data_IF_843297455725
#
_entry.id   IF_843297455725
#
_cell.length_a   1.000
_cell.length_b   1.000
_cell.length_c   1.000
_cell.angle_alpha   90.00
_cell.angle_beta   90.00
_cell.angle_gamma   90.00
#
_symmetry.space_group_name_H-M   'P 1'
#
loop_
_entity.id
_entity.type
_entity.pdbx_description
1 polymer ?
#
# COMPACT_ATOMS: atom_id res chain seq x y z
N UNK A 1 -43.10 49.77 78.98
CA UNK A 1 -42.35 48.54 78.33
C UNK A 1 -43.08 49.35 76.68
N UNK A 2 -42.01 49.79 76.08
CA UNK A 2 -41.93 50.27 74.48
C UNK A 2 -41.01 49.56 73.75
N UNK A 3 -42.35 48.29 72.54
CA UNK A 3 -41.43 47.29 71.84
C UNK A 3 -41.08 47.92 70.81
N UNK A 4 -39.28 48.55 70.22
CA UNK A 4 -38.96 49.39 69.09
C UNK A 4 -38.64 48.54 68.23
N UNK A 5 -39.52 48.96 66.70
CA UNK A 5 -39.80 49.18 65.12
C UNK A 5 -37.95 49.20 64.89
N UNK A 6 -38.14 47.97 64.55
CA UNK A 6 -36.68 47.95 63.22
C UNK A 6 -36.91 48.45 62.16
N UNK A 7 -36.21 49.19 61.32
CA UNK A 7 -36.35 49.20 59.18
C UNK A 7 -35.85 48.14 58.59
N UNK A 8 -36.49 47.84 57.64
CA UNK A 8 -36.21 47.48 56.30
C UNK A 8 -35.22 47.83 55.49
N UNK A 9 -34.15 47.36 55.22
CA UNK A 9 -33.17 47.63 54.14
C UNK A 9 -33.39 47.52 52.74
N UNK A 10 -33.59 48.30 52.23
CA UNK A 10 -34.21 48.90 50.81
C UNK A 10 -32.55 47.92 49.90
N UNK A 11 -33.30 47.15 48.54
CA UNK A 11 -32.95 45.91 47.91
C UNK A 11 -32.20 46.64 46.50
N UNK A 12 -31.26 47.24 46.76
CA UNK A 12 -29.85 47.78 45.29
C UNK A 12 -29.98 46.92 44.22
N UNK A 13 -30.50 46.87 43.09
CA UNK A 13 -30.68 46.02 42.28
C UNK A 13 -29.74 46.27 41.11
N UNK A 14 -28.61 45.56 41.23
CA UNK A 14 -27.24 46.03 40.07
C UNK A 14 -27.17 45.70 39.00
N UNK A 15 -28.23 46.34 38.09
CA UNK A 15 -28.18 45.94 36.52
C UNK A 15 -26.46 45.47 35.86
N UNK A 16 -26.06 44.26 35.83
CA UNK A 16 -25.01 43.85 35.31
C UNK A 16 -24.77 44.10 33.67
N UNK A 17 -24.41 45.04 33.10
CA UNK A 17 -24.47 45.09 31.33
C UNK A 17 -23.20 44.08 31.08
N UNK A 18 -23.88 42.80 30.95
CA UNK A 18 -23.15 42.04 30.10
C UNK A 18 -22.62 42.64 28.30
N UNK A 19 -21.82 42.97 28.08
CA UNK A 19 -21.54 43.19 26.74
C UNK A 19 -21.32 42.16 26.63
N UNK A 20 -22.10 41.20 25.68
CA UNK A 20 -21.91 40.22 24.73
C UNK A 20 -20.70 40.19 23.83
N UNK A 21 -19.17 39.81 24.08
CA UNK A 21 -18.69 40.29 22.94
C UNK A 21 -18.99 38.83 21.76
N UNK A 22 -19.92 39.41 20.44
CA UNK A 22 -20.02 38.26 19.39
C UNK A 22 -18.59 37.67 18.79
N UNK A 23 -18.77 36.41 18.88
CA UNK A 23 -17.62 36.18 18.24
C UNK A 23 -17.56 35.69 16.64
N UNK A 24 -17.29 36.57 15.73
CA UNK A 24 -17.52 36.56 14.57
C UNK A 24 -16.76 35.31 14.27
N UNK A 25 -18.58 34.61 14.02
CA UNK A 25 -18.44 33.35 13.22
C UNK A 25 -18.06 33.67 11.36
N UNK A 26 -16.91 33.41 11.49
CA UNK A 26 -16.20 33.23 10.25
C UNK A 26 -16.83 32.73 9.10
N UNK A 27 -17.01 33.30 7.92
CA UNK A 27 -17.50 32.57 7.06
C UNK A 27 -16.90 31.56 6.17
N UNK A 28 -17.75 30.17 6.39
CA UNK A 28 -17.20 28.51 5.98
C UNK A 28 -16.54 29.33 4.17
N UNK A 29 -15.35 28.99 4.42
CA UNK A 29 -14.32 29.08 3.10
C UNK A 29 -15.01 27.80 2.54
N UNK A 30 -15.01 28.16 1.10
CA UNK A 30 -16.03 26.85 -0.17
C UNK A 30 -15.01 25.63 0.13
N UNK A 31 -15.48 24.50 0.15
CA UNK A 31 -15.05 23.36 0.04
C UNK A 31 -13.70 23.61 -1.38
N UNK A 32 -12.35 22.52 -1.15
CA UNK A 32 -11.84 22.40 -2.02
C UNK A 32 -12.13 21.89 -3.62
N UNK A 33 -11.59 22.33 -4.25
CA UNK A 33 -12.31 21.86 -5.93
C UNK A 33 -11.08 20.24 -6.54
N UNK A 34 -10.07 20.23 -5.72
CA UNK A 34 -9.49 19.51 -6.00
C UNK A 34 -9.76 17.40 -5.86
N UNK A 35 -10.72 17.17 -5.12
CA UNK A 35 -11.67 15.96 -4.44
C UNK A 35 -12.13 15.87 -5.90
N UNK A 36 -13.26 16.74 -6.63
CA UNK A 36 -14.07 16.53 -7.85
C UNK A 36 -13.40 16.35 -9.21
N UNK A 37 -12.33 17.23 -9.49
CA UNK A 37 -10.98 16.85 -10.06
C UNK A 37 -10.25 15.84 -10.54
N UNK A 38 -9.76 15.37 -9.18
CA UNK A 38 -8.91 14.16 -9.46
C UNK A 38 -10.32 12.90 -9.19
N UNK A 39 -11.31 12.94 -8.84
CA UNK A 39 -12.13 12.02 -9.30
C UNK A 39 -12.07 11.98 -10.98
N UNK A 40 -12.52 13.43 -11.63
CA UNK A 40 -12.86 12.87 -13.00
C UNK A 40 -11.54 12.66 -13.81
N UNK A 41 -10.25 13.26 -13.39
CA UNK A 41 -9.00 12.64 -13.57
C UNK A 41 -8.97 11.00 -13.39
N UNK A 42 -8.94 10.42 -12.27
CA UNK A 42 -8.91 9.41 -12.13
C UNK A 42 -10.49 7.95 -13.40
N UNK A 43 -11.54 9.10 -13.61
CA UNK A 43 -12.38 8.29 -14.40
C UNK A 43 -11.45 8.02 -15.78
N UNK A 44 -10.68 9.02 -16.18
CA UNK A 44 -9.93 9.31 -17.41
C UNK A 44 -8.67 8.39 -17.82
N UNK A 45 -7.91 8.53 -16.47
CA UNK A 45 -6.92 7.31 -16.33
C UNK A 45 -7.37 5.86 -16.38
N UNK A 46 -8.64 5.36 -15.82
CA UNK A 46 -9.22 3.94 -16.10
C UNK A 46 -9.62 3.64 -17.54
N UNK A 47 -10.49 5.03 -17.89
CA UNK A 47 -11.10 4.36 -19.21
C UNK A 47 -10.05 4.45 -20.73
N UNK A 48 -8.59 4.86 -20.46
CA UNK A 48 -7.34 4.64 -21.38
C UNK A 48 -7.08 3.43 -21.17
N UNK A 49 -7.34 2.91 -19.94
CA UNK A 49 -6.08 1.33 -19.39
C UNK A 49 -7.05 0.08 -19.69
N UNK A 50 -6.19 -0.71 -20.46
CA UNK A 50 -6.98 -1.94 -20.45
C UNK A 50 -7.09 -2.66 -19.13
N UNK A 51 -6.13 -2.12 -18.08
CA UNK A 51 -6.22 -2.55 -16.41
C UNK A 51 -7.20 -2.26 -16.39
N UNK A 52 -7.63 -2.79 -15.33
CA UNK A 52 -8.85 -2.58 -14.53
C UNK A 52 -7.80 -1.79 -12.91
N UNK A 53 -8.36 -0.75 -12.75
CA UNK A 53 -7.45 0.31 -12.08
C UNK A 53 -8.25 0.50 -11.10
N UNK A 54 -7.84 0.37 -9.38
CA UNK A 54 -8.39 1.09 -8.26
C UNK A 54 -7.45 1.90 -7.65
N UNK A 55 -7.86 3.10 -6.97
CA UNK A 55 -7.51 4.04 -6.46
C UNK A 55 -8.04 4.57 -5.27
N UNK A 56 -7.38 4.40 -3.45
CA UNK A 56 -7.92 5.55 -2.61
C UNK A 56 -6.85 6.70 -2.42
N UNK A 57 -7.68 7.84 -2.22
CA UNK A 57 -6.50 8.92 -1.43
C UNK A 57 -6.84 9.57 -0.83
N UNK A 58 -5.93 9.97 0.09
CA UNK A 58 -6.47 10.55 1.61
C UNK A 58 -5.88 11.91 1.90
N UNK A 59 -6.08 12.94 2.10
CA UNK A 59 -5.35 14.09 2.68
C UNK A 59 -5.71 14.32 4.06
N UNK A 60 -4.09 14.44 4.92
CA UNK A 60 -4.38 13.84 6.12
C UNK A 60 -4.25 15.23 7.20
N UNK A 61 -4.45 16.35 6.47
CA UNK A 61 -4.58 17.76 6.52
C UNK A 61 -5.95 17.87 7.30
N UNK A 62 -7.03 17.77 5.76
CA UNK A 62 -8.69 17.57 6.21
C UNK A 62 -9.31 16.46 6.11
N UNK A 63 -8.24 15.82 6.22
CA UNK A 63 -9.35 14.12 6.04
C UNK A 63 -10.28 13.70 4.69
N UNK A 64 -10.43 14.98 4.29
CA UNK A 64 -10.79 14.43 2.57
C UNK A 64 -9.93 13.28 1.70
N UNK A 65 -11.20 12.62 1.06
CA UNK A 65 -10.80 11.52 0.76
C UNK A 65 -11.66 11.13 -1.52
N UNK A 66 -10.56 10.35 -1.93
CA UNK A 66 -11.39 10.19 -3.14
C UNK A 66 -10.98 8.77 -3.09
N UNK A 67 -12.05 8.37 -4.07
CA UNK A 67 -11.86 6.48 -4.47
C UNK A 67 -12.76 6.26 -5.43
N UNK A 68 -11.80 5.58 -6.26
CA UNK A 68 -12.09 5.27 -7.96
C UNK A 68 -11.98 3.51 -7.43
N UNK A 69 -13.37 2.54 -7.37
CA UNK A 69 -12.88 1.45 -6.99
C UNK A 69 -12.39 0.43 -5.81
N UNK A 70 -11.93 2.03 -4.64
CA UNK A 70 -10.99 1.73 -3.56
C UNK A 70 -11.92 0.64 -2.53
N UNK A 71 -13.07 0.48 -2.54
CA UNK A 71 -13.63 -0.28 -1.19
C UNK A 71 -13.80 -1.74 -2.54
N UNK A 72 -13.54 -2.02 -3.44
CA UNK A 72 -13.38 -3.60 -4.24
C UNK A 72 -12.37 -4.46 -3.47
N UNK A 73 -12.24 -5.69 -3.45
CA UNK A 73 -11.45 -6.63 -3.36
C UNK A 73 -10.05 -6.30 -4.20
N UNK A 74 -9.08 -5.81 -3.90
CA UNK A 74 -7.69 -5.88 -4.44
C UNK A 74 -6.74 -6.65 -4.24
N UNK A 75 -6.12 -8.02 -4.61
CA UNK A 75 -4.97 -8.44 -4.23
C UNK A 75 -3.29 -7.63 -4.34
N UNK A 76 -3.12 -7.67 -3.33
CA UNK A 76 -2.45 -6.52 -2.82
C UNK A 76 -0.90 -6.93 -2.88
N UNK A 77 -0.51 -7.82 -3.56
CA UNK A 77 1.08 -8.44 -3.91
C UNK A 77 1.48 -8.45 -2.55
N UNK A 78 3.33 -7.62 -2.93
CA UNK A 78 4.38 -7.38 -2.02
C UNK A 78 3.95 -5.85 -0.88
N UNK A 79 2.71 -5.65 -1.40
CA UNK A 79 2.48 -4.35 -0.22
C UNK A 79 2.17 -5.07 1.42
N UNK A 80 2.20 -6.34 1.21
CA UNK A 80 1.49 -7.11 1.95
C UNK A 80 2.76 -6.89 3.38
N UNK A 81 3.94 -6.47 2.99
CA UNK A 81 5.69 -6.47 3.32
C UNK A 81 5.60 -5.42 4.93
N UNK A 82 4.56 -4.10 4.88
CA UNK A 82 3.94 -3.37 5.35
C UNK A 82 3.50 -3.61 6.94
N UNK A 83 2.47 -4.99 6.86
CA UNK A 83 2.31 -5.15 7.94
C UNK A 83 2.85 -6.28 8.41
N UNK A 84 3.97 -6.59 7.61
CA UNK A 84 5.26 -7.24 7.96
C UNK A 84 6.23 -6.85 9.17
N UNK A 85 6.71 -5.95 8.54
CA UNK A 85 7.22 -4.67 8.86
C UNK A 85 7.21 -4.56 10.35
N UNK A 86 5.72 -3.52 10.22
CA UNK A 86 5.07 -3.68 11.39
C UNK A 86 5.19 -4.51 12.74
N UNK A 87 4.68 -5.78 12.15
CA UNK A 87 4.43 -7.04 13.41
C UNK A 87 6.03 -7.13 13.73
N UNK A 88 7.36 -7.05 13.04
CA UNK A 88 8.33 -7.39 13.45
C UNK A 88 8.71 -6.14 13.95
N UNK A 89 9.09 -4.66 14.23
CA UNK A 89 8.88 -3.62 14.68
C UNK A 89 8.33 -3.71 16.22
N UNK A 90 6.93 -3.96 16.34
CA UNK A 90 6.42 -4.32 17.40
C UNK A 90 6.75 -5.67 18.26
N UNK A 91 7.42 -6.97 17.63
CA UNK A 91 8.00 -7.76 18.31
C UNK A 91 9.09 -7.00 18.98
N UNK A 92 10.35 -6.51 18.51
CA UNK A 92 11.44 -5.38 18.69
C UNK A 92 10.70 -4.50 20.11
N UNK A 93 9.64 -3.80 19.50
CA UNK A 93 9.39 -2.63 20.96
C UNK A 93 8.81 -3.75 22.46
N UNK A 94 8.47 -5.08 21.84
CA UNK A 94 8.36 -6.32 23.50
C UNK A 94 9.76 -6.37 23.51
N UNK A 95 10.57 -6.61 23.23
CA UNK A 95 12.07 -6.65 23.92
C UNK A 95 12.15 -8.30 23.31
N UNK A 96 11.32 -8.85 22.75
CA UNK A 96 11.38 -10.13 21.86
C UNK A 96 12.86 -10.21 21.34
N UNK A 97 13.03 -9.86 20.61
CA UNK A 97 14.63 -9.91 19.66
C UNK A 97 14.71 -8.01 19.41
N UNK A 98 16.02 -7.59 18.96
CA UNK A 98 16.43 -6.42 18.64
C UNK A 98 16.85 -6.57 16.98
N UNK A 99 16.95 -5.14 16.24
CA UNK A 99 16.94 -4.89 15.08
C UNK A 99 18.80 -5.55 14.61
N UNK A 100 19.45 -6.11 15.36
CA UNK A 100 20.80 -6.71 15.40
C UNK A 100 20.64 -7.75 15.82
N UNK A 101 19.67 -8.73 16.11
CA UNK A 101 19.73 -9.95 16.21
C UNK A 101 19.72 -10.53 15.02
N UNK A 102 20.75 -11.61 14.63
CA UNK A 102 20.90 -12.54 13.93
C UNK A 102 19.81 -13.91 13.52
N UNK A 103 19.38 -13.73 12.15
CA UNK A 103 19.09 -14.57 11.51
C UNK A 103 20.07 -15.29 10.90
N UNK A 104 20.00 -16.88 10.40
CA UNK A 104 20.92 -17.87 10.54
C UNK A 104 19.84 -18.29 8.54
N UNK A 105 20.54 -17.76 7.67
CA UNK A 105 19.96 -18.61 6.29
C UNK A 105 19.58 -19.58 6.12
N UNK A 106 18.58 -20.69 6.17
CA UNK A 106 18.19 -22.01 5.75
C UNK A 106 17.99 -21.96 4.20
N UNK A 107 18.13 -23.95 4.42
CA UNK A 107 17.53 -23.88 2.63
C UNK A 107 16.22 -23.72 2.11
N UNK A 108 15.06 -24.01 3.43
CA UNK A 108 14.01 -23.80 3.31
C UNK A 108 13.42 -22.53 3.14
N UNK A 109 14.69 -21.01 3.01
CA UNK A 109 14.11 -20.19 3.68
C UNK A 109 14.13 -19.25 2.00
N UNK A 110 14.83 -19.53 1.48
CA UNK A 110 14.67 -19.32 -0.19
C UNK A 110 13.29 -19.10 -0.56
N UNK A 111 13.01 -18.26 -1.52
CA UNK A 111 12.01 -17.85 -2.53
C UNK A 111 12.58 -17.26 -4.00
N UNK A 112 11.36 -17.45 -4.58
CA UNK A 112 11.69 -16.76 -5.72
C UNK A 112 11.44 -15.08 -5.70
N UNK A 113 12.31 -14.22 -6.20
CA UNK A 113 12.26 -13.38 -6.11
C UNK A 113 13.35 -11.70 -6.53
N UNK A 114 12.99 -10.92 -6.01
CA UNK A 114 14.38 -9.71 -6.18
C UNK A 114 15.13 -9.87 -5.04
N UNK A 115 15.78 -8.98 -4.85
CA UNK A 115 16.88 -8.78 -3.67
C UNK A 115 18.23 -9.64 -3.47
N UNK A 116 18.89 -9.10 -2.46
CA UNK A 116 20.37 -10.15 -2.73
C UNK A 116 19.93 -10.87 -1.37
N UNK A 117 19.27 -11.17 -0.54
CA UNK A 117 19.28 -12.31 0.56
C UNK A 117 19.56 -13.90 -0.49
N UNK A 118 19.04 -14.34 -1.67
CA UNK A 118 19.02 -15.25 -2.49
C UNK A 118 20.62 -15.64 -2.32
N UNK A 119 21.37 -14.90 -2.85
CA UNK A 119 23.10 -14.73 -3.08
C UNK A 119 23.68 -15.21 -1.88
N UNK A 120 22.95 -15.27 -0.54
CA UNK A 120 23.81 -15.46 0.63
C UNK A 120 23.66 -16.89 1.12
N UNK A 121 24.77 -17.49 1.01
CA UNK A 121 24.42 -18.69 1.28
C UNK A 121 23.98 -19.71 3.03
N UNK A 122 23.51 -20.82 3.10
CA UNK A 122 23.21 -21.28 4.33
C UNK A 122 23.70 -21.02 4.99
N UNK A 123 23.54 -20.93 6.31
CA UNK A 123 24.10 -20.30 7.60
C UNK A 123 24.68 -19.25 7.97
N UNK A 124 24.34 -18.31 6.79
CA UNK A 124 25.17 -16.86 7.28
C UNK A 124 23.92 -16.11 7.66
N UNK A 125 24.51 -15.54 9.05
CA UNK A 125 24.01 -15.04 9.72
C UNK A 125 23.52 -13.68 9.10
N UNK A 126 22.41 -12.98 9.47
CA UNK A 126 21.97 -11.33 8.45
C UNK A 126 20.78 -10.85 9.09
N UNK A 127 21.36 -9.69 9.95
CA UNK A 127 20.83 -9.22 11.20
C UNK A 127 18.75 -8.45 10.86
N UNK A 128 18.02 -8.94 11.64
CA UNK A 128 16.74 -8.31 11.37
C UNK A 128 16.57 -7.10 10.88
N UNK A 129 17.44 -6.09 11.25
CA UNK A 129 17.42 -4.62 9.91
C UNK A 129 17.92 -4.95 8.76
N UNK A 130 19.06 -5.72 8.22
CA UNK A 130 19.19 -6.25 7.15
C UNK A 130 18.16 -6.35 6.25
N UNK A 131 16.82 -7.64 6.74
CA UNK A 131 16.80 -8.04 6.25
C UNK A 131 14.54 -7.53 5.49
N UNK A 132 14.47 -6.24 6.84
CA UNK A 132 14.09 -5.22 7.28
C UNK A 132 13.67 -5.00 5.32
N UNK A 133 15.12 -4.05 5.58
CA UNK A 133 16.08 -2.99 4.96
C UNK A 133 15.45 -4.49 3.12
N UNK A 134 15.66 -5.44 2.89
CA UNK A 134 16.08 -5.84 1.67
C UNK A 134 14.24 -5.82 1.47
N UNK A 135 13.69 -6.80 2.78
CA UNK A 135 12.29 -6.45 2.01
C UNK A 135 11.59 -5.51 1.81
N UNK A 136 11.65 -4.32 2.17
CA UNK A 136 11.07 -3.34 1.97
C UNK A 136 11.52 -2.45 0.74
N UNK A 137 13.01 -2.40 0.72
CA UNK A 137 13.54 -1.33 -0.71
C UNK A 137 13.74 -2.48 -1.72
N UNK A 138 14.17 -2.98 -1.69
CA UNK A 138 14.00 -4.38 -2.88
C UNK A 138 12.87 -5.08 -2.92
N UNK A 139 11.32 -5.65 -1.93
CA UNK A 139 10.99 -5.91 -2.37
C UNK A 139 11.57 -7.96 -2.25
N UNK A 140 12.11 -8.03 -1.49
CA UNK A 140 13.26 -9.26 -1.76
C UNK A 140 11.89 -10.20 -0.73
N UNK A 141 11.83 -11.29 -1.15
CA UNK A 141 10.98 -12.25 -0.54
C UNK A 141 11.60 -13.21 0.50
N UNK A 142 12.66 -13.62 0.16
CA UNK A 142 13.42 -14.50 1.53
C UNK A 142 13.35 -14.02 2.28
N UNK A 143 13.80 -12.61 2.44
CA UNK A 143 14.22 -11.60 3.60
C UNK A 143 12.58 -11.36 4.24
N UNK A 144 11.42 -11.75 3.33
CA UNK A 144 10.20 -11.51 3.91
C UNK A 144 9.96 -13.16 4.65
N UNK A 145 10.17 -14.09 3.89
CA UNK A 145 9.78 -15.52 4.20
C UNK A 145 10.44 -15.48 5.94
N UNK A 146 11.71 -15.20 5.93
CA UNK A 146 12.65 -15.49 7.19
C UNK A 146 11.96 -14.24 8.12
N UNK A 147 11.57 -13.04 7.95
CA UNK A 147 10.96 -12.20 8.93
C UNK A 147 9.17 -12.82 8.91
N UNK A 148 8.62 -13.44 8.51
CA UNK A 148 7.17 -14.52 8.33
C UNK A 148 7.61 -15.29 9.50
N UNK A 149 8.77 -15.61 9.50
CA UNK A 149 8.89 -17.16 9.97
C UNK A 149 9.44 -16.57 12.14
N UNK A 150 10.07 -15.38 12.02
CA UNK A 150 10.53 -14.84 12.96
C UNK A 150 9.47 -14.07 13.80
N UNK A 151 8.14 -13.56 13.20
CA UNK A 151 7.81 -13.18 14.25
C UNK A 151 5.99 -13.90 14.44
N UNK A 152 5.96 -15.17 12.98
CA UNK A 152 4.76 -15.98 12.99
C UNK A 152 3.52 -15.33 12.05
N UNK A 153 3.41 -15.96 11.27
CA UNK A 153 2.19 -15.30 10.16
C UNK A 153 1.34 -14.70 10.90
N UNK A 154 0.79 -15.82 11.94
CA UNK A 154 -0.66 -15.53 13.00
C UNK A 154 -0.76 -13.79 13.50
N UNK A 155 0.56 -13.57 13.74
CA UNK A 155 1.02 -12.31 14.89
C UNK A 155 0.30 -10.83 13.42
N UNK A 156 1.23 -11.57 12.14
CA UNK A 156 0.84 -10.69 10.73
C UNK A 156 -0.49 -10.09 11.16
N UNK A 157 -1.46 -11.65 11.06
CA UNK A 157 -2.62 -11.42 10.27
C UNK A 157 -3.73 -10.97 11.88
N UNK A 158 -3.33 -11.45 12.93
CA UNK A 158 -3.71 -10.38 13.94
C UNK A 158 -3.71 -9.05 14.29
N UNK A 159 -2.74 -8.77 13.55
CA UNK A 159 -2.17 -6.84 13.61
C UNK A 159 -2.79 -6.36 12.99
N UNK A 160 -3.52 -7.13 11.52
CA UNK A 160 -3.83 -6.21 10.54
C UNK A 160 -5.48 -6.21 10.81
N UNK A 161 -6.36 -7.39 11.20
CA UNK A 161 -7.60 -7.75 11.86
C UNK A 161 -7.21 -6.68 13.54
N UNK A 162 -6.82 -6.22 14.25
CA UNK A 162 -6.85 -5.54 15.16
C UNK A 162 -6.76 -4.18 14.52
N UNK A 163 -5.81 -3.76 13.68
CA UNK A 163 -5.90 -2.31 12.82
C UNK A 163 -7.25 -1.98 12.24
N UNK A 164 -7.40 -2.65 11.15
CA UNK A 164 -8.33 -2.39 10.05
C UNK A 164 -9.51 -3.84 10.06
N UNK A 165 -10.32 -3.80 10.92
CA UNK A 165 -11.13 -5.06 11.01
C UNK A 165 -12.06 -4.85 9.86
N UNK A 166 -11.70 -6.13 9.32
CA UNK A 166 -12.74 -6.52 8.08
C UNK A 166 -11.66 -5.81 6.80
N UNK A 167 -11.16 -4.80 6.73
CA UNK A 167 -9.93 -4.68 5.80
C UNK A 167 -9.09 -5.23 4.79
N UNK A 168 -8.27 -6.44 5.74
CA UNK A 168 -7.61 -7.31 4.99
C UNK A 168 -8.18 -8.98 5.06
N UNK A 169 -7.85 -9.27 3.81
CA UNK A 169 -8.07 -10.32 3.98
C UNK A 169 -7.15 -11.67 4.54
N UNK A 170 -6.88 -12.88 4.46
CA UNK A 170 -5.61 -13.70 5.36
C UNK A 170 -4.42 -13.24 4.54
N UNK A 171 -3.46 -12.57 5.12
CA UNK A 171 -1.80 -12.72 4.60
C UNK A 171 -1.50 -14.03 4.53
N UNK A 172 -0.57 -14.41 3.51
CA UNK A 172 0.58 -15.74 3.90
C UNK A 172 1.77 -15.37 3.21
N UNK A 173 2.27 -16.08 3.77
CA UNK A 173 3.78 -16.48 3.18
C UNK A 173 4.37 -16.40 1.03
N UNK A 174 5.07 -15.88 1.07
CA UNK A 174 5.80 -15.50 -0.33
C UNK A 174 5.72 -16.95 -1.09
N UNK A 175 6.63 -17.62 -0.05
CA UNK A 175 6.54 -19.63 -0.59
C UNK A 175 5.19 -19.38 -0.55
N UNK A 176 3.99 -19.47 0.12
CA UNK A 176 3.03 -19.87 0.27
C UNK A 176 1.93 -19.24 -1.19
N UNK A 177 2.62 -17.98 -1.13
CA UNK A 177 1.99 -17.07 -2.55
C UNK A 177 2.16 -18.42 -3.77
N UNK A 178 3.01 -18.78 -3.72
CA UNK A 178 3.26 -20.22 -4.84
C UNK A 178 2.80 -21.54 -5.02
N UNK A 179 3.00 -21.62 -3.52
CA UNK A 179 2.20 -23.35 -3.24
C UNK A 179 0.33 -23.05 -3.62
N UNK A 180 -0.19 -22.12 -3.34
CA UNK A 180 -1.51 -21.77 -3.49
C UNK A 180 -1.61 -21.69 -4.54
N UNK A 181 -0.75 -20.64 -5.75
CA UNK A 181 -1.11 -20.68 -7.05
C UNK A 181 -1.36 -21.74 -7.87
N UNK A 182 0.31 -22.12 -7.66
CA UNK A 182 0.26 -23.95 -8.64
C UNK A 182 -0.33 -25.17 -7.97
N UNK A 183 -0.91 -25.01 -6.73
CA UNK A 183 -2.06 -25.81 -5.90
C UNK A 183 -3.52 -25.77 -6.80
N UNK A 184 -3.42 -24.68 -7.85
CA UNK A 184 -4.70 -24.93 -8.24
C UNK A 184 -4.24 -25.76 -9.73
N UNK A 185 -3.45 -26.12 -10.10
CA UNK A 185 -2.80 -27.06 -11.46
C UNK A 185 -2.93 -28.64 -10.20
N UNK A 186 -2.26 -28.45 -9.04
CA UNK A 186 -2.60 -29.67 -8.52
C UNK A 186 -2.23 -29.57 -7.06
N UNK A 187 -3.00 -30.64 -6.36
CA UNK A 187 -2.57 -30.33 -4.57
C UNK A 187 -1.25 -30.78 -4.45
N UNK A 188 -0.48 -31.49 -5.22
CA UNK A 188 0.85 -31.64 -4.69
C UNK A 188 1.96 -30.76 -4.77
N UNK A 189 1.45 -29.58 -5.25
CA UNK A 189 2.65 -28.17 -5.23
C UNK A 189 2.24 -27.79 -3.42
N UNK A 190 1.93 -28.29 -2.99
CA UNK A 190 2.04 -27.87 -1.32
C UNK A 190 4.03 -28.38 -1.03
N UNK A 191 4.26 -29.17 -2.14
CA UNK A 191 5.27 -29.82 -1.52
C UNK A 191 6.57 -29.38 -2.11
N UNK A 192 6.17 -28.08 -2.71
CA UNK A 192 7.22 -26.74 -3.46
C UNK A 192 8.01 -26.46 -2.21
N UNK A 193 9.72 -26.97 -2.26
CA UNK A 193 10.84 -25.67 -1.76
C UNK A 193 10.71 -24.46 -2.58
N UNK A 194 11.43 -23.71 -1.40
CA UNK A 194 11.99 -23.10 -2.29
C UNK A 194 13.26 -22.31 -3.22
N UNK A 195 13.57 -23.44 -3.12
CA UNK A 195 14.33 -23.98 -4.64
C UNK A 195 14.09 -24.47 -5.86
N UNK A 196 12.49 -25.06 -5.54
CA UNK A 196 11.88 -25.50 -7.03
C UNK A 196 11.54 -23.98 -7.57
N UNK A 197 11.15 -22.82 -6.30
CA UNK A 197 10.35 -21.86 -7.00
C UNK A 197 11.53 -20.97 -7.92
N UNK A 198 12.81 -21.24 -7.40
CA UNK A 198 14.26 -20.60 -8.16
C UNK A 198 13.85 -21.49 -9.53
N UNK A 199 13.83 -22.07 -9.91
CA UNK A 199 14.40 -23.23 -10.78
C UNK A 199 12.81 -23.14 -11.94
N UNK A 200 11.50 -22.92 -11.40
CA UNK A 200 10.56 -22.35 -12.06
C UNK A 200 10.48 -21.13 -12.50
N UNK A 201 11.04 -20.11 -11.86
CA UNK A 201 11.11 -18.91 -11.88
C UNK A 201 12.06 -18.32 -13.52
N UNK A 202 12.87 -19.34 -13.56
CA UNK A 202 13.98 -19.10 -14.49
C UNK A 202 13.44 -19.41 -15.95
N UNK A 203 11.93 -19.90 -15.96
CA UNK A 203 11.81 -20.75 -17.18
C UNK A 203 11.11 -19.46 -17.81
N UNK A 204 11.14 -19.37 -19.21
CA UNK A 204 10.42 -18.31 -20.21
C UNK A 204 9.04 -17.71 -20.73
N UNK A 205 8.57 -19.36 -20.91
CA UNK A 205 6.83 -19.30 -21.13
C UNK A 205 6.26 -20.23 -20.38
N UNK A 206 5.08 -20.01 -20.21
CA UNK A 206 4.16 -20.87 -19.14
C UNK A 206 3.91 -22.06 -19.53
N UNK A 207 4.23 -22.72 -20.95
CA UNK A 207 4.03 -24.17 -21.14
C UNK A 207 5.70 -24.66 -20.33
N UNK A 208 6.87 -23.80 -20.64
CA UNK A 208 7.74 -24.67 -20.20
C UNK A 208 7.44 -24.73 -18.41
N UNK A 209 7.14 -23.73 -18.01
CA UNK A 209 6.88 -23.43 -16.50
C UNK A 209 5.99 -25.04 -15.97
N UNK A 210 4.87 -25.20 -16.63
CA UNK A 210 4.38 -26.40 -16.27
C UNK A 210 5.07 -27.45 -16.94
N UNK A 211 5.90 -27.86 -17.97
CA UNK A 211 6.73 -29.21 -17.91
C UNK A 211 7.62 -29.42 -16.83
N UNK A 212 8.16 -28.05 -15.82
CA UNK A 212 8.59 -27.98 -14.99
C UNK A 212 8.22 -28.39 -14.03
N UNK A 213 7.10 -27.52 -13.61
CA UNK A 213 6.46 -28.37 -12.12
C UNK A 213 5.81 -29.44 -12.70
N UNK A 214 5.21 -30.18 -13.56
CA UNK A 214 5.10 -31.89 -14.10
C UNK A 214 6.48 -32.73 -13.36
N UNK A 215 7.35 -32.06 -13.87
CA UNK A 215 8.78 -33.27 -13.32
C UNK A 215 8.86 -33.12 -12.02
N UNK A 216 8.90 -31.63 -11.46
CA UNK A 216 9.47 -31.56 -9.50
C UNK A 216 8.05 -32.55 -8.82
N UNK A 217 7.43 -32.04 -9.37
CA UNK A 217 5.89 -32.91 -8.58
C UNK A 217 5.67 -34.29 -8.90
N UNK A 218 6.16 -34.78 -10.04
CA UNK A 218 5.57 -35.95 -10.80
C UNK A 218 4.08 -36.22 -10.86
N UNK A 219 3.66 -35.18 -11.87
CA UNK A 219 2.49 -35.15 -12.10
C UNK A 219 2.35 -34.82 -13.48
N UNK A 220 1.94 -35.34 -14.44
CA UNK A 220 1.84 -35.24 -15.95
C UNK A 220 1.00 -33.76 -16.00
N UNK A 221 1.57 -33.52 -17.04
CA UNK A 221 0.63 -31.77 -17.52
C UNK A 221 -0.71 -31.96 -17.71
N UNK A 222 -0.72 -33.25 -18.69
CA UNK A 222 -2.49 -33.82 -18.80
C UNK A 222 -3.55 -34.30 -17.35
N UNK A 223 -2.83 -34.09 -16.47
CA UNK A 223 -3.02 -34.68 -15.18
C UNK A 223 -3.97 -32.96 -14.40
N UNK A 224 -3.07 -31.85 -14.65
CA UNK A 224 -3.59 -30.69 -14.12
C UNK A 224 -4.64 -30.45 -14.92
N UNK A 225 -5.58 -29.81 -13.59
CA UNK A 225 -6.77 -29.29 -13.23
C UNK A 225 -7.26 -28.09 -14.20
N UNK A 226 -5.82 -27.60 -14.14
CA UNK A 226 -6.29 -25.95 -15.11
C UNK A 226 -5.53 -25.80 -16.20
N UNK A 227 -5.04 -25.34 -17.24
CA UNK A 227 -4.63 -25.75 -18.75
C UNK A 227 -3.55 -24.88 -18.60
N UNK A 228 -3.05 -23.75 -18.00
CA UNK A 228 -2.25 -22.56 -17.79
C UNK A 228 -1.92 -22.43 -16.56
N UNK A 229 -0.70 -21.74 -16.66
CA UNK A 229 0.00 -20.78 -15.12
C UNK A 229 -0.90 -19.74 -14.93
N UNK A 230 -1.42 -19.40 -15.81
CA UNK A 230 -2.38 -17.76 -16.01
C UNK A 230 -3.91 -17.79 -15.36
N UNK A 231 -4.55 -19.01 -15.86
CA UNK A 231 -5.66 -19.61 -14.83
C UNK A 231 -5.54 -19.81 -13.26
N UNK A 232 -4.43 -20.58 -13.39
CA UNK A 232 -3.70 -20.84 -12.53
C UNK A 232 -4.08 -20.15 -10.95
N UNK A 233 -3.06 -18.61 -11.58
CA UNK A 233 -3.17 -17.28 -10.75
C UNK A 233 -4.17 -17.01 -10.70
N UNK A 234 -5.07 -16.60 -11.96
CA UNK A 234 -6.43 -16.39 -11.89
C UNK A 234 -7.57 -16.79 -10.51
N UNK A 235 -7.57 -18.34 -10.52
CA UNK A 235 -8.24 -19.26 -9.46
C UNK A 235 -7.21 -18.94 -8.11
N UNK A 236 -6.32 -18.78 -8.15
CA UNK A 236 -5.63 -18.27 -6.42
C UNK A 236 -5.93 -16.79 -6.04
N UNK A 237 -6.26 -15.89 -6.86
CA UNK A 237 -6.60 -14.74 -7.06
C UNK A 237 -8.05 -14.53 -5.85
N UNK A 238 -9.03 -15.55 -7.05
CA UNK A 238 -10.44 -15.87 -6.26
C UNK A 238 -10.47 -15.92 -4.75
N UNK A 239 -9.70 -17.27 -4.60
CA UNK A 239 -9.57 -17.53 -3.04
C UNK A 239 -9.43 -15.91 -1.73
N UNK A 240 -8.90 -14.75 -2.44
CA UNK A 240 -8.78 -13.99 -1.82
C UNK A 240 -7.75 -13.81 -0.88
N UNK A 241 -6.79 -14.53 -0.73
CA UNK A 241 -5.54 -14.85 -0.01
C UNK A 241 -4.74 -13.31 -0.61
N UNK A 242 -3.75 -13.18 0.66
CA UNK A 242 -3.10 -11.45 0.63
C UNK A 242 -4.22 -10.31 -0.69
N UNK A 243 -4.81 -10.24 -0.04
CA UNK A 243 -5.93 -9.13 -0.64
C UNK A 243 -6.47 -8.15 0.20
N UNK A 244 -7.01 -6.87 -0.06
CA UNK A 244 -7.74 -6.30 1.16
C UNK A 244 -8.30 -4.91 -0.18
N UNK A 245 -9.01 -4.02 0.69
CA UNK A 245 -9.40 -2.91 0.02
C UNK A 245 -8.16 -1.72 0.27
N UNK A 246 -8.66 -0.95 -0.72
CA UNK A 246 -7.57 0.25 -0.81
C UNK A 246 -7.67 1.01 0.57
N UNK A 247 -8.79 1.39 0.51
CA UNK A 247 -9.05 2.86 1.77
C UNK A 247 -8.93 1.89 3.12
N UNK A 248 -8.96 0.92 3.40
CA UNK A 248 -8.40 0.33 4.47
C UNK A 248 -6.57 0.13 4.75
N UNK A 249 -6.02 -0.45 3.73
CA UNK A 249 -4.83 0.04 3.71
C UNK A 249 -4.46 1.67 3.63
N UNK A 250 -5.24 2.34 3.10
CA UNK A 250 -4.88 4.08 3.20
C UNK A 250 -4.68 3.69 5.17
N UNK A 251 -6.24 3.35 6.05
CA UNK A 251 -6.44 3.45 7.12
C UNK A 251 -4.89 2.88 7.68
N UNK A 252 -4.24 1.77 7.80
CA UNK A 252 -2.98 1.18 8.00
C UNK A 252 -2.36 2.67 7.84
N UNK A 253 -2.12 3.21 7.08
CA UNK A 253 -0.82 3.91 6.44
C UNK A 253 -1.19 4.85 7.74
N UNK A 254 -2.66 5.89 7.50
CA UNK A 254 -2.98 6.83 8.50
C UNK A 254 -2.26 6.35 9.38
N UNK A 255 -2.69 4.74 10.61
CA UNK A 255 -1.83 4.70 11.43
C UNK A 255 -0.76 4.95 11.74
N UNK A 256 0.40 4.50 11.05
CA UNK A 256 1.67 3.96 10.98
C UNK A 256 2.08 5.56 11.07
N UNK A 257 1.77 6.62 10.23
CA UNK A 257 1.96 7.89 10.46
C UNK A 257 1.85 8.64 11.29
N UNK A 258 0.99 8.62 11.79
CA UNK A 258 -0.02 8.80 12.91
C UNK A 258 1.07 8.54 14.25
N UNK A 259 1.82 7.44 14.22
CA UNK A 259 2.31 7.13 15.18
C UNK A 259 2.18 6.43 16.22
N UNK A 260 0.98 5.68 15.40
CA UNK A 260 -0.42 4.69 16.62
C UNK A 260 0.08 3.39 16.60
N UNK A 261 1.10 3.01 16.23
CA UNK A 261 1.34 1.17 15.56
C UNK A 261 2.47 0.72 16.38
N UNK A 262 3.43 1.75 15.95
CA UNK A 262 4.78 1.56 16.90
C UNK A 262 5.56 3.06 17.35
N UNK A 263 6.20 3.24 18.29
CA UNK A 263 7.17 3.99 18.53
C UNK A 263 7.54 5.07 17.71
N UNK A 264 7.43 6.66 17.81
CA UNK A 264 8.15 7.29 16.90
C UNK A 264 9.27 7.54 16.15
N UNK A 265 9.90 6.37 17.01
CA UNK A 265 11.54 5.83 16.64
C UNK A 265 11.01 4.48 15.24
N UNK A 266 10.58 4.10 15.77
CA UNK A 266 10.28 3.08 14.85
C UNK A 266 9.26 3.30 13.60
N UNK A 267 8.90 4.15 13.90
CA UNK A 267 7.48 4.98 12.70
C UNK A 267 8.34 5.77 11.98
N UNK A 268 9.56 6.69 12.32
CA UNK A 268 10.89 7.53 11.27
C UNK A 268 11.62 6.10 10.65
N UNK A 269 11.87 4.90 11.24
CA UNK A 269 12.39 4.29 10.92
C UNK A 269 11.71 3.91 9.86
N UNK A 270 10.52 3.07 9.63
CA UNK A 270 9.83 2.68 8.40
C UNK A 270 9.75 3.14 7.52
N UNK A 271 9.51 4.60 7.60
CA UNK A 271 9.10 5.60 6.78
C UNK A 271 10.20 5.99 5.85
N UNK A 272 11.41 6.33 6.93
CA UNK A 272 12.70 6.36 5.85
C UNK A 272 13.03 4.98 5.45
N UNK A 273 12.99 3.66 5.67
CA UNK A 273 13.01 3.02 4.51
C UNK A 273 12.14 2.61 3.35
N UNK A 274 10.94 3.36 3.48
CA UNK A 274 10.32 3.35 2.86
C UNK A 274 10.33 4.60 1.75
N UNK A 275 10.70 5.01 2.05
CA UNK A 275 11.02 6.65 1.15
C UNK A 275 12.38 6.43 0.22
N UNK A 276 13.65 4.98 0.24
CA UNK A 276 14.48 4.85 -0.37
C UNK A 276 14.00 3.07 -0.78
N UNK A 277 12.72 2.89 -1.18
CA UNK A 277 12.44 1.68 -2.25
C UNK A 277 12.55 1.95 -3.31
N UNK A 278 13.56 0.94 -4.57
CA UNK A 278 14.04 1.24 -5.28
C UNK A 278 13.16 0.62 -6.36
N UNK A 279 12.12 0.08 -6.35
CA UNK A 279 11.05 -0.76 -7.25
C UNK A 279 10.17 0.19 -6.84
N UNK A 280 9.39 0.23 -8.83
CA UNK A 280 8.32 0.68 -8.71
C UNK A 280 8.46 2.24 -9.34
N UNK A 281 10.02 2.48 -9.84
CA UNK A 281 10.13 3.82 -9.93
C UNK A 281 9.58 4.77 -11.20
N UNK A 282 8.67 3.81 -11.96
CA UNK A 282 7.95 4.27 -13.01
C UNK A 282 6.42 4.35 -12.39
N UNK A 283 5.97 4.17 -11.69
CA UNK A 283 5.00 3.70 -11.01
C UNK A 283 4.62 5.57 -10.45
N UNK A 284 3.58 5.51 -9.33
CA UNK A 284 3.37 6.59 -8.77
C UNK A 284 3.66 7.77 -8.88
N UNK A 285 5.26 7.58 -8.11
CA UNK A 285 6.21 8.34 -7.77
C UNK A 285 7.00 9.35 -9.04
N UNK A 286 6.75 8.52 -10.50
CA UNK A 286 7.09 9.13 -11.47
C UNK A 286 5.80 10.17 -12.10
N UNK A 287 4.47 10.22 -11.67
CA UNK A 287 3.21 11.16 -11.73
C UNK A 287 3.93 12.25 -10.65
N UNK A 288 4.13 12.29 -9.86
CA UNK A 288 4.48 13.31 -9.09
C UNK A 288 5.32 14.23 -9.42
N UNK A 289 4.80 15.46 -8.27
CA UNK A 289 5.66 16.92 -8.58
C UNK A 289 7.33 16.39 -8.01
N UNK A 290 8.26 17.34 -8.72
CA UNK A 290 9.81 16.89 -7.98
C UNK A 290 10.16 16.95 -7.17
N UNK A 291 9.50 18.03 -6.14
CA UNK A 291 9.52 18.35 -4.87
C UNK A 291 8.77 17.69 -4.05
N UNK A 292 8.12 16.35 -4.23
CA UNK A 292 7.27 15.54 -3.10
C UNK A 292 8.54 14.38 -3.12
N UNK A 293 8.26 14.15 -1.53
CA UNK A 293 9.00 12.64 -1.50
C UNK A 293 7.95 11.67 -1.01
N UNK A 294 8.74 10.35 -1.60
CA UNK A 294 7.16 9.29 -1.52
C UNK A 294 7.97 7.99 -0.89
N UNK A 295 7.14 8.39 0.21
CA UNK A 295 7.54 6.86 1.50
C UNK A 295 6.35 6.12 1.17
N UNK A 296 6.72 4.50 0.07
CA UNK A 296 6.19 3.66 -0.39
C UNK A 296 6.40 2.43 -1.01
N UNK A 297 5.57 1.30 -0.66
CA UNK A 297 5.50 -0.20 -0.81
C UNK A 297 4.81 -0.33 -2.24
N UNK A 298 5.82 -0.83 -3.07
CA UNK A 298 4.68 -1.46 -3.78
C UNK A 298 4.72 -2.81 -4.17
N UNK A 299 4.17 -3.65 -5.00
CA UNK A 299 3.39 -5.09 -5.31
C UNK A 299 3.50 -5.32 -6.83
N UNK A 300 4.05 -6.59 -7.26
CA UNK A 300 4.03 -6.78 -8.29
C UNK A 300 4.17 -8.15 -8.29
N UNK A 301 2.86 -9.15 -9.20
CA UNK A 301 2.35 -10.58 -9.08
C UNK A 301 1.94 -10.08 -10.75
N UNK A 302 1.75 -11.75 -11.33
CA UNK A 302 1.33 -11.69 -12.87
C UNK A 302 -0.28 -10.98 -12.81
N UNK A 303 -0.33 -9.86 -13.23
CA UNK A 303 -1.16 -9.39 -13.97
C UNK A 303 -1.92 -8.26 -12.64
N UNK A 304 -0.95 -8.62 -11.66
CA UNK A 304 -1.54 -7.20 -10.53
C UNK A 304 -0.02 -6.81 -10.35
N UNK A 305 -0.82 -5.18 -9.81
CA UNK A 305 0.40 -4.54 -9.91
C UNK A 305 0.20 -3.25 -8.80
N UNK A 306 0.97 -2.96 -7.55
CA UNK A 306 0.40 -1.77 -6.52
C UNK A 306 1.35 -0.90 -6.25
N UNK A 307 1.10 0.36 -5.79
CA UNK A 307 2.08 1.12 -5.55
C UNK A 307 1.16 2.43 -4.42
N UNK A 308 1.44 1.73 -3.43
CA UNK A 308 0.89 2.56 -1.79
C UNK A 308 2.04 3.23 -0.81
N UNK A 309 1.74 4.29 -0.89
CA UNK A 309 2.27 5.13 0.22
C UNK A 309 2.05 6.18 0.85
N UNK A 310 2.84 7.58 1.48
CA UNK A 310 2.26 8.90 1.88
C UNK A 310 3.34 9.34 0.95
N UNK A 311 2.62 10.22 0.21
CA UNK A 311 2.91 11.19 -0.50
C UNK A 311 3.82 12.72 0.21
N UNK A 312 5.04 13.07 0.08
CA UNK A 312 4.94 14.59 1.10
C UNK A 312 5.35 15.58 0.39
N UNK A 313 4.91 17.10 0.64
CA UNK A 313 4.71 17.93 -0.57
C UNK A 313 5.76 19.26 0.22
N UNK A 314 6.90 19.61 0.38
CA UNK A 314 7.38 20.68 1.33
C UNK A 314 6.45 21.79 0.96
N UNK A 315 6.12 22.63 1.97
CA UNK A 315 5.14 24.05 1.79
C UNK A 315 5.79 24.80 2.96
N UNK A 316 5.64 25.74 2.65
CA UNK A 316 5.90 27.13 3.65
C UNK A 316 4.88 26.85 4.91
N UNK A 317 5.71 26.79 6.01
CA UNK A 317 4.86 26.16 7.51
C UNK A 317 4.66 25.17 7.51
N UNK A 318 4.15 24.15 6.89
CA UNK A 318 4.05 22.81 7.20
C UNK A 318 3.55 21.71 6.04
N UNK A 319 4.58 21.17 5.65
CA UNK A 319 4.29 19.78 4.89
C UNK A 319 2.94 19.42 4.68
N UNK A 320 2.37 19.19 3.07
CA UNK A 320 1.50 18.50 2.53
C UNK A 320 1.68 16.83 2.58
N UNK A 321 0.78 16.07 3.52
CA UNK A 321 0.77 14.95 3.19
C UNK A 321 -0.46 14.07 2.81
N UNK A 322 -0.38 13.54 1.90
CA UNK A 322 -1.42 12.66 1.19
C UNK A 322 -1.18 10.87 1.16
N UNK A 323 -1.89 10.21 1.68
CA UNK A 323 -1.68 8.59 1.62
C UNK A 323 -2.50 8.20 0.17
N UNK A 324 -1.17 7.60 -0.37
CA UNK A 324 -2.02 6.88 -1.98
C UNK A 324 -2.18 5.54 -2.31
N UNK A 325 -3.23 4.91 -1.80
CA UNK A 325 -3.21 3.70 -2.50
C UNK A 325 -3.71 3.47 -4.04
N UNK A 326 -2.80 2.76 -4.85
CA UNK A 326 -3.07 2.31 -6.15
C UNK A 326 -2.68 1.14 -6.76
N UNK A 327 -3.80 0.29 -7.55
CA UNK A 327 -3.86 -0.85 -7.59
C UNK A 327 -4.55 -1.47 -8.95
N UNK A 328 -3.28 -2.17 -10.02
CA UNK A 328 -3.64 -2.49 -10.95
C UNK A 328 -4.25 -4.07 -11.51
N UNK A 329 -5.41 -4.49 -11.99
CA UNK A 329 -5.93 -5.99 -12.30
C UNK A 329 -5.71 -6.46 -13.66
N UNK A 330 -5.53 -7.61 -14.28
CA UNK A 330 -5.91 -8.00 -15.66
C UNK A 330 -4.88 -7.32 -16.60
N UNK A 331 -3.61 -6.89 -16.72
CA UNK A 331 -2.20 -6.36 -17.06
C UNK A 331 -1.32 -6.82 -17.32
N UNK A 332 -1.27 -8.43 -17.96
CA UNK A 332 0.12 -9.06 -17.98
C UNK A 332 1.56 -7.95 -18.52
N UNK A 333 1.65 -6.62 -19.06
CA UNK A 333 2.06 -6.08 -18.91
C UNK A 333 3.13 -5.26 -18.06
N UNK A 334 3.85 -5.49 -17.26
CA UNK A 334 4.72 -4.47 -15.67
C UNK A 334 4.63 -2.89 -16.75
N UNK A 335 5.10 -2.63 -17.58
CA UNK A 335 5.36 -1.28 -18.45
C UNK A 335 3.84 -0.55 -18.45
N UNK A 336 3.29 -1.43 -19.11
CA UNK A 336 1.42 -0.63 -18.85
C UNK A 336 1.20 -0.21 -17.74
N UNK A 337 1.00 -1.36 -16.47
CA UNK A 337 0.44 -1.01 -15.48
C UNK A 337 1.45 -0.10 -14.37
N UNK A 338 2.81 -0.17 -14.60
CA UNK A 338 3.38 0.93 -14.11
C UNK A 338 3.20 2.18 -14.85
N UNK A 339 2.78 2.52 -16.17
CA UNK A 339 2.09 3.72 -16.85
C UNK A 339 1.02 4.02 -16.13
N UNK A 340 0.24 3.13 -16.40
CA UNK A 340 -1.31 3.46 -15.24
C UNK A 340 -1.08 4.03 -14.05
N UNK A 341 -0.23 3.29 -13.04
CA UNK A 341 0.01 4.20 -11.84
C UNK A 341 0.81 5.73 -11.76
N UNK A 342 1.64 5.77 -13.07
CA UNK A 342 2.17 6.75 -13.41
C UNK A 342 0.82 8.13 -13.62
N UNK A 343 -0.17 7.52 -14.02
CA UNK A 343 -0.91 8.47 -14.44
C UNK A 343 -1.86 8.64 -13.27
N UNK A 344 -1.76 7.63 -12.35
CA UNK A 344 -2.41 7.99 -11.18
C UNK A 344 -1.89 9.31 -10.21
N UNK A 345 0.03 9.00 -10.72
CA UNK A 345 0.28 10.22 -9.65
C UNK A 345 0.27 11.24 -10.10
N UNK A 346 0.13 11.51 -12.18
CA UNK A 346 -0.09 12.60 -12.77
C UNK A 346 -1.53 13.33 -12.26
N UNK A 347 -2.41 12.72 -12.32
CA UNK A 347 -3.62 13.01 -11.73
C UNK A 347 -4.16 13.87 -10.32
N UNK A 348 -3.27 12.93 -9.72
CA UNK A 348 -2.70 13.42 -7.92
C UNK A 348 -2.18 15.09 -8.19
N UNK A 349 -1.09 15.04 -8.60
CA UNK A 349 -0.71 16.55 -9.19
C UNK A 349 -1.94 17.34 -10.20
N UNK A 350 -2.10 17.07 -10.89
CA UNK A 350 -2.94 17.96 -12.20
C UNK A 350 -4.35 18.47 -10.94
N UNK A 351 -4.96 17.81 -10.32
CA UNK A 351 -6.39 18.33 -9.48
C UNK A 351 -5.55 19.02 -8.54
N UNK A 352 -4.84 19.95 -8.04
CA UNK A 352 -4.41 21.15 -7.52
C UNK A 352 -4.38 20.15 -6.22
N UNK A 353 -4.01 19.26 -5.75
CA UNK A 353 -3.80 18.27 -4.29
C UNK A 353 -2.44 18.71 -3.66
N UNK A 354 -1.59 18.59 -4.82
CA UNK A 354 -0.39 18.35 -4.76
C UNK A 354 0.13 19.98 -4.71
N UNK A 355 -0.95 20.57 -4.99
CA UNK A 355 -0.39 22.08 -6.15
C UNK A 355 -0.84 24.11 -4.91
N UNK A 356 -1.24 23.73 -3.51
CA UNK A 356 -1.74 24.16 -3.40
C UNK A 356 -3.30 24.86 -3.91
N UNK A 357 -3.68 23.93 -4.67
CA UNK A 357 -4.82 24.56 -5.52
C UNK A 357 -4.71 24.83 -6.93
N UNK A 358 -3.67 25.25 -7.08
CA UNK A 358 -3.28 25.32 -8.78
C UNK A 358 -3.37 24.12 -10.21
N UNK A 359 -4.31 23.84 -10.76
CA UNK A 359 -4.59 23.08 -11.22
C UNK A 359 -4.01 23.19 -12.34
N UNK A 360 -3.30 21.85 -13.06
CA UNK A 360 -2.51 22.37 -14.18
C UNK A 360 -1.01 22.58 -13.81
N UNK A 361 -0.56 22.90 -12.56
CA UNK A 361 0.20 23.17 -12.66
C UNK A 361 1.81 23.11 -13.72
N UNK A 362 2.65 23.88 -14.43
CA UNK A 362 3.80 23.49 -14.95
C UNK A 362 4.75 22.19 -14.85
N UNK A 363 4.65 22.21 -13.09
CA UNK A 363 5.46 21.45 -12.46
C UNK A 363 5.17 20.01 -12.68
N UNK A 364 3.88 19.83 -12.52
CA UNK A 364 3.12 18.68 -12.91
C UNK A 364 3.31 18.01 -13.86
N UNK A 365 3.87 16.49 -14.37
CA UNK A 365 3.69 15.50 -15.27
C UNK A 365 2.39 15.54 -15.96
N UNK A 366 2.08 15.92 -17.13
CA UNK A 366 0.69 15.49 -17.97
C UNK A 366 0.22 14.25 -17.91
N UNK A 367 -1.38 14.15 -17.37
CA UNK A 367 -1.69 12.55 -17.76
C UNK A 367 -1.89 12.60 -18.82
N UNK A 368 -1.67 11.35 -19.32
CA UNK A 368 -1.82 10.75 -20.39
C UNK A 368 -2.96 11.27 -21.46
N UNK A 369 -3.65 11.60 -22.46
CA UNK A 369 -4.79 11.96 -23.00
C UNK A 369 -4.32 11.00 -24.09
N UNK A 370 -5.52 10.00 -24.41
CA UNK A 370 -5.77 9.76 -25.82
C UNK A 370 -6.42 10.65 -26.89
N UNK A 371 -5.54 11.17 -27.63
CA UNK A 371 -6.26 12.04 -28.31
C UNK A 371 -6.79 11.11 -29.75
N UNK A 372 -8.27 10.79 -29.29
CA UNK A 372 -9.16 10.18 -30.48
C UNK A 372 -8.55 11.61 -31.15
N UNK A 373 -8.26 10.87 -32.30
CA UNK A 373 -8.08 11.59 -34.06
C UNK A 373 -9.20 11.12 -34.40
N UNK A 374 -10.21 12.37 -34.54
CA UNK A 374 -11.46 12.14 -35.21
C UNK A 374 -10.63 11.63 -36.96
N UNK A 375 -11.80 10.75 -37.15
CA UNK A 375 -11.31 10.16 -38.54
C UNK A 375 -11.46 11.38 -39.78
N UNK A 376 -10.38 10.99 -40.75
CA UNK A 376 -10.78 12.33 -41.53
C UNK A 376 -11.85 11.78 -42.57
N UNK A 377 -12.92 11.79 -42.36
CA UNK A 377 -13.49 10.81 -43.26
C UNK A 377 -15.42 10.65 -43.03
N UNK A 378 -16.04 12.07 -42.69
CA UNK A 378 -17.11 12.86 -43.17
C UNK A 378 -17.09 14.19 -43.64
N UNK A 379 -17.04 14.47 -44.88
CA UNK A 379 -17.73 15.54 -45.72
C UNK A 379 -18.46 15.34 -46.85
#
# INVERSE_FOLDING_TARGET
>A
MPAIARPVPALLLALALAAGAARAQGVPSPPPAWPELLQAELVQVAAQNTAGIGVYVRDLETGIAVSHRGMERWYLASTVKVPVALAVLQAVERGDFTLDTPLRVRASDYVDGAGQTNAKPVGRALSVRYLLEQMLIYSDNTASDMLIGLVGIRAVNALVQQLVPQGFERITSLADVRRHAYGQLTPQASHLSGHDFLVIKQQRSDADRLQVLSRLLQVPVASFRLPSVGEAFEAYYAEGLNSGRLDAYADLLELLVGGKIVNAGHTRYLLSVMERVQTGVHRVQAGLPKTARFAHKTGTQRARTCDSGLVTVPRLGRDRRVIVVACTRGELSSARSDRALRDVGAALCQSGLLTDGRTHDPECPPVARVVHRADPGER
#
